data_IF_203074126141
#
_entry.id   IF_203074126141
#
_cell.length_a   1.000
_cell.length_b   1.000
_cell.length_c   1.000
_cell.angle_alpha   90.00
_cell.angle_beta   90.00
_cell.angle_gamma   90.00
#
_symmetry.space_group_name_H-M   'P 1'
#
loop_
_entity.id
_entity.type
_entity.pdbx_description
1 polymer ?
#
# COMPACT_ATOMS: atom_id res chain seq x y z
N UNK A 1 -14.71 4.37 13.23
CA UNK A 1 -14.32 2.73 12.29
C UNK A 1 -14.50 3.36 10.98
N UNK A 2 -13.73 2.36 9.54
CA UNK A 2 -14.26 2.79 8.24
C UNK A 2 -15.42 1.80 8.46
N UNK A 3 -16.17 2.71 7.55
CA UNK A 3 -17.52 2.51 7.29
C UNK A 3 -17.71 0.92 6.68
N UNK A 4 -17.37 0.49 6.17
CA UNK A 4 -16.99 -0.70 5.32
C UNK A 4 -17.17 -2.20 6.45
N UNK A 5 -16.27 -1.82 7.19
CA UNK A 5 -15.51 -2.56 8.07
C UNK A 5 -17.20 -2.71 9.25
N UNK A 6 -18.07 -1.76 9.53
CA UNK A 6 -19.91 -1.54 10.34
C UNK A 6 -20.39 -2.36 9.41
N UNK A 7 -20.41 -1.96 8.08
CA UNK A 7 -21.68 -2.87 7.31
C UNK A 7 -21.60 -4.32 7.42
N UNK A 8 -19.73 -4.99 7.26
CA UNK A 8 -19.78 -6.00 7.10
C UNK A 8 -20.11 -6.68 8.68
N UNK A 9 -19.66 -5.85 9.83
CA UNK A 9 -19.75 -6.54 10.79
C UNK A 9 -21.41 -6.69 11.16
N UNK A 10 -22.45 -6.00 10.75
CA UNK A 10 -23.87 -5.68 10.79
C UNK A 10 -24.34 -6.90 10.09
N UNK A 11 -23.90 -6.79 8.50
CA UNK A 11 -24.40 -8.62 8.16
C UNK A 11 -23.91 -9.87 8.74
N UNK A 12 -22.45 -9.97 9.06
CA UNK A 12 -22.42 -11.20 9.97
C UNK A 12 -22.84 -11.07 11.53
N UNK A 13 -23.64 -9.88 11.98
CA UNK A 13 -24.22 -9.99 13.14
C UNK A 13 -25.48 -10.14 13.50
N UNK A 14 -26.25 -10.16 11.65
CA UNK A 14 -27.81 -10.29 11.75
C UNK A 14 -27.76 -12.03 11.70
N UNK A 15 -26.51 -12.43 11.20
CA UNK A 15 -26.83 -14.01 10.80
C UNK A 15 -27.41 -15.07 12.29
N UNK A 16 -28.52 -15.54 11.74
CA UNK A 16 -29.43 -16.33 12.68
C UNK A 16 -28.36 -17.39 13.21
N UNK A 17 -27.04 -17.83 12.83
CA UNK A 17 -26.60 -18.75 13.45
C UNK A 17 -24.78 -18.25 13.94
N UNK A 18 -24.87 -17.25 14.51
CA UNK A 18 -24.21 -16.68 14.81
C UNK A 18 -22.89 -17.07 16.51
N UNK A 19 -24.16 -17.69 17.12
CA UNK A 19 -23.63 -18.89 18.22
C UNK A 19 -22.56 -19.68 17.70
N UNK A 20 -23.07 -20.47 16.35
CA UNK A 20 -22.71 -21.84 16.02
C UNK A 20 -20.71 -20.72 15.76
N UNK A 21 -20.70 -19.93 14.61
CA UNK A 21 -20.14 -18.97 13.72
C UNK A 21 -18.96 -18.69 14.90
N UNK A 22 -19.63 -18.29 16.34
CA UNK A 22 -18.53 -18.08 17.44
C UNK A 22 -17.89 -19.10 17.61
N UNK A 23 -18.20 -20.09 18.12
CA UNK A 23 -17.35 -21.39 18.13
C UNK A 23 -16.58 -21.87 17.20
N UNK A 24 -16.52 -22.07 16.37
CA UNK A 24 -15.81 -22.67 15.04
C UNK A 24 -14.79 -21.45 14.89
N UNK A 25 -15.13 -20.04 14.80
CA UNK A 25 -13.95 -19.35 15.08
C UNK A 25 -12.61 -19.31 16.32
N UNK A 26 -13.02 -20.42 17.13
CA UNK A 26 -12.28 -20.45 18.30
C UNK A 26 -11.77 -21.79 17.85
N UNK A 27 -11.94 -21.89 16.95
CA UNK A 27 -11.27 -23.60 16.27
C UNK A 27 -10.23 -23.52 15.25
N UNK A 28 -10.78 -22.24 14.86
CA UNK A 28 -9.12 -22.04 13.33
C UNK A 28 -8.38 -20.97 14.11
N UNK A 29 -7.65 -21.87 13.63
CA UNK A 29 -5.99 -21.58 13.75
C UNK A 29 -5.56 -19.80 13.17
N UNK A 30 -6.01 -19.80 12.23
CA UNK A 30 -5.60 -18.29 11.95
C UNK A 30 -6.37 -17.06 12.66
N UNK A 31 -7.89 -17.56 13.43
CA UNK A 31 -8.19 -16.59 14.22
C UNK A 31 -7.71 -16.55 15.50
N UNK A 32 -7.66 -18.12 15.55
CA UNK A 32 -6.18 -18.22 17.37
C UNK A 32 -4.91 -17.48 16.92
N UNK A 33 -4.75 -17.32 15.80
CA UNK A 33 -2.95 -16.95 15.91
C UNK A 33 -3.65 -15.07 15.72
N UNK A 34 -4.38 -14.65 15.56
CA UNK A 34 -4.87 -12.96 15.65
C UNK A 34 -5.33 -13.25 17.24
N UNK A 35 -6.41 -13.31 17.42
CA UNK A 35 -6.29 -13.48 18.97
C UNK A 35 -5.16 -13.66 19.90
N UNK A 36 -4.57 -14.33 19.79
CA UNK A 36 -2.68 -15.01 20.48
C UNK A 36 -2.12 -12.96 20.20
N UNK A 37 -2.36 -12.64 19.24
CA UNK A 37 -1.25 -11.08 18.73
C UNK A 37 -2.10 -10.47 19.87
N UNK A 38 -3.39 -10.14 19.61
CA UNK A 38 -4.31 -9.28 20.34
C UNK A 38 -4.21 -9.63 22.08
N UNK A 39 -3.64 -10.58 22.42
CA UNK A 39 -3.69 -11.37 23.67
C UNK A 39 -2.28 -10.57 24.61
N UNK A 40 -1.37 -10.79 23.47
CA UNK A 40 0.13 -10.21 23.93
C UNK A 40 -0.35 -8.79 23.98
N UNK A 41 -0.32 -8.35 23.62
CA UNK A 41 -0.73 -6.94 23.10
C UNK A 41 -1.33 -6.15 24.64
N UNK A 42 -2.35 -6.94 24.86
CA UNK A 42 -2.68 -6.74 27.03
C UNK A 42 -1.96 -7.59 27.80
N UNK A 43 -1.06 -8.51 27.83
CA UNK A 43 -0.35 -8.54 28.33
C UNK A 43 0.90 -7.37 28.95
N UNK A 44 0.82 -7.12 27.69
CA UNK A 44 2.06 -5.78 27.85
C UNK A 44 1.51 -4.91 28.18
N UNK A 45 0.45 -4.54 28.21
CA UNK A 45 -0.50 -3.62 29.12
C UNK A 45 -0.07 -3.26 30.36
N UNK A 46 0.33 -4.77 31.21
CA UNK A 46 0.73 -4.56 32.18
C UNK A 46 2.09 -4.14 32.89
N UNK A 47 2.71 -3.86 32.07
CA UNK A 47 3.76 -2.83 31.75
C UNK A 47 3.83 -1.49 31.08
N UNK A 48 2.59 -0.85 31.27
CA UNK A 48 2.46 0.62 30.79
C UNK A 48 1.66 1.25 31.97
N UNK A 49 2.53 2.35 31.55
CA UNK A 49 2.03 3.60 32.99
C UNK A 49 0.91 4.55 32.26
N UNK A 50 0.76 4.92 30.63
CA UNK A 50 -0.19 5.44 29.76
C UNK A 50 -0.96 4.86 29.49
N UNK A 51 -2.39 4.77 30.22
CA UNK A 51 -3.54 4.01 29.81
C UNK A 51 -4.12 4.64 28.95
N UNK A 52 -4.02 6.19 28.89
CA UNK A 52 -4.72 6.54 28.03
C UNK A 52 -4.51 6.51 26.34
N UNK A 53 -3.08 6.77 26.09
CA UNK A 53 -2.44 5.97 25.07
C UNK A 53 -2.92 4.76 24.41
N UNK A 54 -3.03 3.54 25.33
CA UNK A 54 -3.33 2.09 25.83
C UNK A 54 -4.56 1.90 25.21
N UNK A 55 -5.58 2.42 25.75
CA UNK A 55 -6.67 2.70 25.29
C UNK A 55 -6.96 3.34 23.89
N UNK A 56 -6.58 4.02 23.42
CA UNK A 56 -6.58 4.62 21.87
C UNK A 56 -5.74 3.19 21.10
N UNK A 57 -4.95 2.70 21.49
CA UNK A 57 -4.28 1.60 20.56
C UNK A 57 -5.16 0.61 20.32
N UNK A 58 -5.89 -0.04 21.63
CA UNK A 58 -6.66 -0.99 21.47
C UNK A 58 -7.56 -0.33 21.18
N UNK A 59 -8.71 0.62 20.67
CA UNK A 59 -9.69 1.00 20.16
C UNK A 59 -9.42 0.78 18.44
N UNK A 60 -8.01 0.97 18.00
CA UNK A 60 -7.73 0.80 16.91
C UNK A 60 -7.59 0.16 15.86
N UNK A 61 -6.99 -1.09 17.08
CA UNK A 61 -6.75 -2.77 16.72
C UNK A 61 -8.07 -3.81 16.85
N UNK A 62 -8.97 -3.15 17.47
CA UNK A 62 -9.73 -4.80 18.33
C UNK A 62 -10.72 -4.50 16.99
N UNK A 63 -11.06 -2.95 15.31
CA UNK A 63 -11.85 -3.67 14.84
C UNK A 63 -11.17 -4.61 13.87
N UNK A 64 -9.78 -4.58 13.83
CA UNK A 64 -9.00 -5.53 12.95
C UNK A 64 -9.03 -6.94 13.30
N UNK A 65 -9.29 -7.26 14.43
CA UNK A 65 -9.72 -8.75 14.52
C UNK A 65 -10.67 -8.91 14.36
N UNK A 66 -11.78 -8.27 13.87
CA UNK A 66 -13.34 -8.65 13.47
C UNK A 66 -13.03 -9.13 11.81
N UNK A 67 -11.78 -9.05 10.97
CA UNK A 67 -11.51 -9.57 9.88
C UNK A 67 -11.59 -10.78 9.73
N UNK A 68 -10.36 -10.97 10.89
CA UNK A 68 -10.05 -12.95 10.92
C UNK A 68 -11.37 -13.58 10.99
N UNK A 69 -12.18 -13.11 11.92
CA UNK A 69 -13.33 -13.39 12.54
C UNK A 69 -14.52 -13.58 11.57
N UNK A 70 -14.89 -12.82 10.99
CA UNK A 70 -15.86 -12.48 9.99
C UNK A 70 -15.45 -13.39 8.72
N UNK A 71 -14.24 -13.36 8.16
CA UNK A 71 -13.90 -13.98 7.06
C UNK A 71 -13.31 -15.58 7.20
N UNK A 72 -13.16 -16.15 8.64
CA UNK A 72 -13.15 -17.74 9.05
C UNK A 72 -14.65 -17.87 8.89
N UNK A 73 -15.40 -17.55 9.67
CA UNK A 73 -17.26 -17.81 9.79
C UNK A 73 -18.13 -17.79 8.69
N UNK A 74 -17.50 -16.62 7.63
CA UNK A 74 -18.87 -16.51 6.38
C UNK A 74 -18.61 -17.82 5.57
N UNK A 75 -19.11 -17.85 4.45
CA UNK A 75 -18.89 -18.73 3.34
C UNK A 75 -17.82 -17.95 2.26
N UNK A 76 -16.71 -18.40 1.49
CA UNK A 76 -15.93 -17.76 1.12
C UNK A 76 -16.80 -17.39 -0.54
N UNK A 77 -16.32 -16.28 -1.19
CA UNK A 77 -17.37 -15.77 -1.99
C UNK A 77 -16.33 -16.38 -3.31
N UNK A 78 -17.63 -16.76 -3.90
CA UNK A 78 -17.45 -17.68 -5.22
C UNK A 78 -16.51 -16.69 -6.14
N UNK A 79 -16.03 -17.05 -7.20
CA UNK A 79 -15.10 -16.74 -7.95
C UNK A 79 -15.86 -15.29 -8.71
N UNK A 80 -16.68 -15.83 -9.16
CA UNK A 80 -17.33 -14.29 -10.16
C UNK A 80 -17.66 -13.30 -9.00
N UNK A 81 -17.78 -13.64 -7.66
CA UNK A 81 -17.97 -12.39 -6.80
C UNK A 81 -17.11 -11.73 -6.47
N UNK A 82 -16.03 -12.67 -6.26
CA UNK A 82 -14.31 -12.24 -6.44
C UNK A 82 -13.85 -11.38 -7.34
N UNK A 83 -13.82 -11.73 -8.20
CA UNK A 83 -13.92 -10.74 -9.72
C UNK A 83 -14.98 -9.29 -9.91
N UNK A 84 -15.95 -9.45 -9.10
CA UNK A 84 -17.16 -8.16 -8.98
C UNK A 84 -16.30 -7.28 -8.40
N UNK A 85 -16.01 -7.70 -7.08
CA UNK A 85 -15.38 -7.08 -6.21
C UNK A 85 -14.00 -6.41 -6.62
N UNK A 86 -13.36 -6.88 -7.01
CA UNK A 86 -12.11 -6.60 -8.14
C UNK A 86 -12.23 -5.30 -8.82
N UNK A 87 -13.27 -5.94 -9.81
CA UNK A 87 -13.87 -4.83 -11.27
C UNK A 87 -14.51 -3.31 -10.25
N UNK A 88 -14.85 -3.34 -8.95
CA UNK A 88 -15.52 -1.94 -8.46
C UNK A 88 -14.31 -1.58 -7.92
N UNK A 89 -13.33 -2.28 -7.71
CA UNK A 89 -12.56 -1.60 -6.72
C UNK A 89 -11.45 -1.07 -7.40
N UNK A 90 -11.03 -1.66 -9.08
CA UNK A 90 -10.54 -0.77 -9.70
C UNK A 90 -11.30 -0.10 -9.97
N UNK A 91 -12.41 0.19 -10.61
CA UNK A 91 -13.00 1.28 -11.20
C UNK A 91 -13.27 2.93 -9.78
N UNK A 92 -13.28 2.41 -8.59
CA UNK A 92 -13.25 3.50 -7.24
C UNK A 92 -11.59 4.06 -7.20
N UNK A 93 -10.44 3.10 -7.47
CA UNK A 93 -9.54 3.32 -7.77
C UNK A 93 -8.95 4.54 -8.96
N UNK A 94 -9.80 4.07 -9.42
CA UNK A 94 -9.52 5.10 -11.33
C UNK A 94 -10.42 6.19 -11.30
N UNK A 95 -11.88 6.42 -10.54
CA UNK A 95 -12.06 7.36 -10.29
C UNK A 95 -11.33 8.52 -8.96
N UNK A 96 -10.96 8.08 -8.35
CA UNK A 96 -9.91 8.65 -7.36
C UNK A 96 -9.07 9.49 -7.77
N UNK A 97 -8.27 8.56 -9.01
CA UNK A 97 -6.96 9.59 -9.84
C UNK A 97 -7.80 10.31 -10.87
N UNK A 98 -8.80 10.00 -11.57
CA UNK A 98 -8.83 11.51 -12.09
C UNK A 98 -9.57 12.92 -11.18
N UNK A 99 -10.05 12.17 -10.17
CA UNK A 99 -10.21 13.11 -8.99
C UNK A 99 -9.06 14.05 -8.42
N UNK A 100 -8.52 13.11 -8.67
CA UNK A 100 -6.40 13.72 -8.44
C UNK A 100 -5.97 14.37 -9.32
N UNK A 101 -6.61 14.31 -10.22
CA UNK A 101 -6.14 15.06 -11.67
C UNK A 101 -6.54 16.74 -11.47
N UNK A 102 -8.05 16.08 -11.61
CA UNK A 102 -8.82 17.29 -11.47
C UNK A 102 -8.53 18.45 -10.64
N UNK A 103 -8.12 18.53 -9.48
CA UNK A 103 -7.72 18.73 -8.85
C UNK A 103 -6.30 19.90 -9.03
N UNK A 104 -5.58 19.05 -9.19
CA UNK A 104 -4.58 19.40 -9.47
C UNK A 104 -4.15 20.55 -10.86
N UNK A 105 -5.61 20.19 -11.43
CA UNK A 105 -5.90 20.83 -12.85
C UNK A 105 -6.01 22.54 -12.26
N UNK A 106 -7.14 22.42 -11.28
CA UNK A 106 -7.99 23.31 -10.73
C UNK A 106 -7.12 24.38 -9.61
N UNK A 107 -5.98 23.60 -9.04
CA UNK A 107 -5.48 24.20 -8.42
C UNK A 107 -3.86 24.62 -9.03
N UNK A 108 -3.66 24.46 -10.08
CA UNK A 108 -2.03 24.07 -10.63
C UNK A 108 -0.93 24.17 -9.71
N UNK A 109 -0.25 23.23 -10.68
CA UNK A 109 1.10 23.00 -10.32
C UNK A 109 2.31 23.61 -9.49
N UNK A 110 1.96 24.55 -10.07
CA UNK A 110 2.74 25.89 -9.18
C UNK A 110 1.93 26.54 -7.59
N UNK A 111 1.14 26.21 -7.43
CA UNK A 111 0.50 26.70 -6.23
C UNK A 111 0.59 25.85 -5.04
N UNK A 112 0.43 24.52 -5.43
CA UNK A 112 0.73 23.08 -4.97
C UNK A 112 1.54 23.06 -3.67
N UNK A 113 3.36 23.62 -4.33
CA UNK A 113 4.50 23.85 -3.54
C UNK A 113 5.22 22.10 -3.38
N UNK A 114 4.03 20.94 -2.84
CA UNK A 114 4.21 19.71 -2.74
C UNK A 114 3.09 18.65 -3.34
N UNK A 115 3.65 17.72 -4.29
CA UNK A 115 3.19 16.75 -4.42
C UNK A 115 2.10 16.18 -3.58
N UNK A 116 2.31 16.52 -2.18
CA UNK A 116 1.92 15.76 -1.58
C UNK A 116 0.46 16.10 -1.26
N UNK A 117 -0.15 17.34 -1.70
CA UNK A 117 -1.40 17.55 -1.65
C UNK A 117 -2.11 17.14 -2.90
N UNK A 118 -1.84 16.64 -3.70
CA UNK A 118 -2.61 16.40 -4.52
C UNK A 118 -3.94 15.18 -3.92
N UNK A 119 -3.26 14.29 -3.43
CA UNK A 119 -4.65 13.49 -2.51
C UNK A 119 -4.69 14.12 -1.35
N UNK A 120 -5.57 15.23 -1.34
CA UNK A 120 -6.21 15.67 0.18
C UNK A 120 -7.06 14.62 1.07
N UNK A 121 -7.76 13.64 0.39
CA UNK A 121 -8.88 12.68 1.01
C UNK A 121 -7.73 11.74 1.90
N UNK A 122 -6.60 11.30 1.23
CA UNK A 122 -6.08 9.91 1.46
C UNK A 122 -4.65 10.54 1.81
N UNK A 123 -3.93 9.71 2.45
CA UNK A 123 -2.36 9.94 2.51
C UNK A 123 -1.53 9.73 1.39
N UNK A 124 -1.17 10.43 0.66
CA UNK A 124 -0.30 10.36 -0.53
C UNK A 124 0.47 8.37 -0.82
N UNK A 125 0.90 7.95 0.41
CA UNK A 125 1.62 6.47 0.53
C UNK A 125 0.28 5.58 0.37
N UNK A 126 -0.26 6.03 1.23
CA UNK A 126 -1.89 4.75 0.78
C UNK A 126 -2.50 4.68 -0.16
N UNK A 127 -2.57 6.05 -1.05
CA UNK A 127 -2.93 6.29 -1.93
C UNK A 127 -2.07 5.49 -3.25
N UNK A 128 -0.82 5.43 -3.25
CA UNK A 128 0.08 4.75 -4.26
C UNK A 128 0.04 3.40 -3.41
N UNK A 129 -0.49 2.95 -2.65
CA UNK A 129 -0.71 1.47 -2.30
C UNK A 129 -1.46 0.77 -2.94
N UNK A 130 -3.08 1.80 -2.85
CA UNK A 130 -3.95 1.32 -3.38
C UNK A 130 -3.76 1.27 -5.08
N UNK A 131 -3.17 1.43 -5.07
CA UNK A 131 -2.84 1.97 -7.07
C UNK A 131 -1.61 0.53 -7.42
N UNK A 132 -1.01 0.63 -6.92
CA UNK A 132 -0.17 -0.72 -6.86
C UNK A 132 -0.99 -2.28 -7.02
N UNK A 133 -2.02 -2.05 -5.67
CA UNK A 133 -2.85 -3.44 -5.86
C UNK A 133 -3.64 -3.30 -6.84
N UNK A 134 -4.00 -2.22 -7.33
CA UNK A 134 -5.13 -2.48 -8.73
C UNK A 134 -4.21 -3.05 -9.66
N UNK A 135 -3.18 -2.20 -9.91
CA UNK A 135 -2.40 -2.20 -11.08
C UNK A 135 -2.09 -4.31 -10.92
N UNK A 136 -1.70 -4.47 -9.85
CA UNK A 136 -1.54 -6.74 -9.75
C UNK A 136 -2.72 -6.98 -10.04
N UNK A 137 -4.00 -6.91 -9.37
CA UNK A 137 -5.50 -7.12 -9.79
C UNK A 137 -5.31 -7.38 -10.65
N UNK A 138 -5.27 -6.39 -11.62
CA UNK A 138 -5.53 -5.90 -13.27
C UNK A 138 -5.03 -6.76 -14.28
N UNK A 139 -3.64 -6.93 -13.64
CA UNK A 139 -2.44 -8.05 -14.41
C UNK A 139 -2.78 -9.64 -13.86
N UNK A 140 -3.20 -9.74 -13.02
CA UNK A 140 -3.57 -11.24 -12.47
C UNK A 140 -5.09 -11.49 -13.19
N UNK A 141 -6.10 -10.57 -13.49
CA UNK A 141 -6.96 -10.92 -14.07
C UNK A 141 -7.13 -11.02 -15.71
N UNK A 142 -5.89 -10.07 -16.43
CA UNK A 142 -5.98 -9.68 -17.54
C UNK A 142 -4.68 -11.65 -17.92
N UNK A 143 -3.96 -12.49 -16.80
CA UNK A 143 -3.35 -13.16 -17.19
C UNK A 143 -4.34 -14.70 -16.87
N UNK A 144 -5.36 -14.64 -15.43
CA UNK A 144 -6.19 -15.47 -15.51
C UNK A 144 -7.65 -15.30 -16.03
N UNK A 145 -7.61 -15.26 -16.78
CA UNK A 145 -8.97 -14.55 -17.62
C UNK A 145 -10.29 -15.86 -17.37
N UNK A 146 -11.49 -15.23 -16.94
CA UNK A 146 -12.60 -16.19 -17.02
C UNK A 146 -13.69 -15.89 -18.01
N UNK A 147 -14.50 -17.09 -18.29
CA UNK A 147 -15.99 -16.77 -19.63
C UNK A 147 -16.16 -15.62 -19.12
N UNK A 148 -16.79 -15.00 -17.94
CA UNK A 148 -17.33 -13.39 -18.09
C UNK A 148 -16.50 -12.20 -18.06
N UNK A 149 -14.86 -12.49 -18.51
CA UNK A 149 -14.26 -11.16 -18.31
C UNK A 149 -13.57 -11.19 -19.80
N UNK A 150 -14.59 -11.59 -20.79
CA UNK A 150 -13.79 -11.36 -22.46
C UNK A 150 -13.36 -10.34 -22.61
N UNK A 151 -14.30 -9.19 -22.31
CA UNK A 151 -14.00 -7.54 -22.80
C UNK A 151 -13.01 -6.99 -21.50
N UNK A 152 -12.59 -7.95 -20.72
CA UNK A 152 -11.81 -7.36 -19.77
C UNK A 152 -10.49 -6.43 -20.43
N UNK A 153 -10.13 -6.93 -21.38
CA UNK A 153 -8.68 -6.64 -21.72
C UNK A 153 -8.87 -5.61 -22.60
N UNK A 154 -9.70 -4.81 -22.75
CA UNK A 154 -10.18 -3.82 -23.65
C UNK A 154 -10.00 -2.37 -23.13
N UNK A 155 -10.22 -2.63 -21.49
CA UNK A 155 -10.12 -1.83 -21.00
C UNK A 155 -9.42 -1.32 -19.53
N UNK A 156 -8.88 -3.00 -19.26
CA UNK A 156 -7.63 -3.50 -18.40
C UNK A 156 -6.65 -2.78 -18.73
N UNK A 157 -5.89 -3.22 -20.46
CA UNK A 157 -4.64 -2.59 -20.24
C UNK A 157 -4.69 -0.77 -20.30
N UNK A 158 -5.55 -0.41 -20.42
CA UNK A 158 -5.52 1.39 -20.65
C UNK A 158 -5.31 1.61 -19.10
N UNK A 159 -5.95 0.92 -18.03
CA UNK A 159 -6.05 1.39 -16.81
C UNK A 159 -4.82 1.25 -16.01
N UNK A 160 -4.41 -0.05 -16.52
CA UNK A 160 -2.65 -0.58 -16.04
C UNK A 160 -1.52 0.71 -16.17
N UNK A 161 -1.80 1.19 -18.10
CA UNK A 161 -0.98 2.49 -18.31
C UNK A 161 -1.35 3.45 -17.78
N UNK A 162 -2.46 3.90 -17.61
CA UNK A 162 -2.97 5.33 -16.74
C UNK A 162 -2.49 5.08 -15.42
N UNK A 163 -2.64 4.05 -14.63
CA UNK A 163 -2.16 4.06 -13.66
C UNK A 163 -0.60 4.26 -12.93
N UNK A 164 -0.19 3.58 -13.99
CA UNK A 164 1.56 3.41 -13.80
C UNK A 164 2.20 4.99 -14.22
N UNK A 165 1.40 5.56 -15.18
CA UNK A 165 1.75 6.88 -15.51
C UNK A 165 1.04 8.05 -14.15
N UNK A 166 0.28 7.60 -13.50
CA UNK A 166 -0.33 8.26 -12.26
C UNK A 166 0.35 8.41 -11.35
N UNK A 167 1.70 7.41 -10.94
CA UNK A 167 2.15 6.99 -9.60
C UNK A 167 3.23 7.85 -9.92
N UNK A 168 4.07 8.28 -11.50
CA UNK A 168 5.00 9.01 -11.76
C UNK A 168 4.22 10.66 -11.75
N UNK A 169 3.03 10.72 -11.59
CA UNK A 169 2.57 12.01 -11.14
C UNK A 169 3.03 12.61 -9.98
N UNK A 170 2.17 11.53 -9.19
CA UNK A 170 2.10 11.50 -7.64
C UNK A 170 4.06 11.96 -7.21
N UNK A 171 4.92 11.24 -7.97
CA UNK A 171 6.11 11.31 -7.53
C UNK A 171 6.14 10.27 -5.96
N UNK A 172 5.50 9.30 -6.05
CA UNK A 172 5.73 8.54 -4.73
C UNK A 172 6.88 7.71 -4.74
N UNK A 173 8.00 7.53 -4.10
CA UNK A 173 9.04 7.02 -4.42
C UNK A 173 8.43 5.20 -3.43
N UNK A 174 7.82 5.07 -2.71
CA UNK A 174 7.46 3.84 -2.00
C UNK A 174 6.10 3.15 -2.93
N UNK A 175 5.41 3.98 -3.79
CA UNK A 175 4.89 3.54 -4.92
C UNK A 175 5.80 2.66 -5.65
N UNK A 176 6.66 3.13 -6.05
CA UNK A 176 7.84 3.00 -7.15
C UNK A 176 8.53 0.93 -6.70
N UNK A 177 8.28 1.28 -5.23
CA UNK A 177 9.73 0.19 -4.51
C UNK A 177 8.49 -0.81 -4.70
N UNK A 178 7.10 -0.40 -4.36
CA UNK A 178 6.18 -1.36 -3.89
C UNK A 178 5.91 -2.33 -5.19
N UNK A 179 5.83 -1.64 -6.24
CA UNK A 179 5.32 -1.66 -7.75
C UNK A 179 6.76 -2.85 -7.80
N UNK A 180 7.86 -2.48 -8.13
CA UNK A 180 9.12 -3.13 -8.34
C UNK A 180 9.49 -4.34 -7.75
N UNK A 181 9.43 -4.24 -6.11
CA UNK A 181 9.59 -5.47 -5.80
C UNK A 181 8.46 -6.60 -5.28
N UNK A 182 7.18 -6.08 -5.70
CA UNK A 182 5.83 -7.01 -6.11
C UNK A 182 6.27 -7.65 -7.95
N UNK A 183 6.53 -6.97 -8.53
CA UNK A 183 6.68 -7.58 -10.03
C UNK A 183 8.29 -8.25 -9.92
N UNK A 184 9.20 -8.34 -9.20
CA UNK A 184 10.55 -9.22 -8.95
C UNK A 184 10.02 -10.15 -8.26
N UNK A 185 8.70 -10.08 -6.94
CA UNK A 185 8.31 -11.53 -6.75
C UNK A 185 7.60 -12.41 -7.40
N UNK A 186 6.71 -11.46 -8.39
CA UNK A 186 5.60 -12.11 -9.56
C UNK A 186 6.54 -12.90 -10.63
N UNK A 187 7.48 -12.29 -11.07
CA UNK A 187 8.65 -12.54 -11.94
C UNK A 187 9.37 -14.24 -11.48
N UNK A 188 9.87 -13.98 -10.40
CA UNK A 188 10.56 -15.25 -9.83
C UNK A 188 9.47 -16.40 -9.65
N UNK A 189 8.18 -16.46 -9.14
CA UNK A 189 6.98 -17.05 -9.05
C UNK A 189 6.86 -17.45 -10.42
N UNK A 190 6.67 -16.86 -11.35
CA UNK A 190 6.58 -17.19 -12.87
C UNK A 190 7.41 -18.30 -13.64
N UNK A 191 8.40 -17.61 -13.19
CA UNK A 191 10.17 -18.67 -13.62
C UNK A 191 9.80 -20.10 -13.18
N UNK A 192 9.55 -19.85 -11.70
CA UNK A 192 9.57 -21.38 -11.04
C UNK A 192 8.95 -22.40 -11.77
N UNK A 193 7.66 -21.66 -12.94
CA UNK A 193 6.87 -22.58 -12.96
C UNK A 193 7.08 -23.18 -15.05
N UNK A 194 8.42 -22.78 -15.27
CA UNK A 194 8.76 -23.32 -16.45
C UNK A 194 9.45 -24.40 -16.56
N UNK A 195 9.25 -25.35 -16.73
CA UNK A 195 9.14 -27.00 -17.08
C UNK A 195 10.78 -27.50 -17.38
N UNK A 196 11.46 -26.44 -18.59
CA UNK A 196 12.45 -26.59 -18.69
C UNK A 196 13.77 -26.19 -17.71
N UNK A 197 14.56 -26.55 -16.91
CA UNK A 197 14.93 -26.49 -16.11
C UNK A 197 16.80 -25.33 -16.87
N UNK A 198 17.21 -24.83 -18.08
CA UNK A 198 17.70 -24.56 -18.64
C UNK A 198 17.46 -23.55 -18.55
N UNK A 199 15.96 -23.03 -19.39
CA UNK A 199 15.36 -21.95 -19.80
C UNK A 199 14.63 -21.29 -18.66
N UNK A 200 14.89 -21.64 -17.15
CA UNK A 200 14.13 -21.31 -16.13
C UNK A 200 15.54 -20.62 -15.46
N UNK A 201 16.38 -21.43 -15.54
CA UNK A 201 18.48 -20.88 -14.64
C UNK A 201 18.54 -19.56 -15.45
N UNK A 202 18.38 -19.64 -16.79
CA UNK A 202 18.04 -18.54 -17.67
C UNK A 202 17.37 -17.09 -17.41
N UNK A 203 16.15 -17.38 -17.04
CA UNK A 203 15.41 -16.49 -16.45
C UNK A 203 15.73 -15.96 -15.38
N UNK A 204 16.27 -16.92 -14.68
CA UNK A 204 16.70 -16.42 -13.31
C UNK A 204 17.50 -15.74 -12.83
N UNK A 205 18.56 -15.97 -13.62
CA UNK A 205 20.01 -15.32 -14.00
C UNK A 205 19.35 -13.55 -14.61
N UNK A 206 18.85 -13.84 -15.74
CA UNK A 206 18.06 -12.32 -16.31
C UNK A 206 17.67 -11.42 -15.34
N UNK A 207 16.39 -12.00 -14.64
CA UNK A 207 15.62 -11.08 -13.60
C UNK A 207 16.71 -10.85 -12.21
N UNK A 208 17.13 -11.78 -11.92
CA UNK A 208 18.20 -10.90 -10.85
C UNK A 208 19.54 -10.36 -10.94
N UNK A 209 20.26 -10.19 -12.51
CA UNK A 209 20.58 -9.49 -12.81
C UNK A 209 19.82 -7.80 -13.04
N UNK A 210 18.80 -8.04 -13.61
CA UNK A 210 18.29 -7.29 -13.86
C UNK A 210 17.65 -5.96 -12.76
N UNK A 211 17.41 -6.52 -11.66
CA UNK A 211 17.21 -6.51 -10.33
C UNK A 211 17.96 -5.59 -9.73
N UNK A 212 19.65 -6.33 -9.88
CA UNK A 212 20.44 -5.87 -9.39
C UNK A 212 21.48 -4.60 -10.24
N UNK A 213 21.32 -4.66 -11.17
CA UNK A 213 21.26 -3.27 -11.89
C UNK A 213 20.24 -1.92 -11.79
N UNK A 214 19.65 -2.42 -11.52
CA UNK A 214 18.28 -1.49 -10.89
C UNK A 214 18.86 -1.14 -9.35
N UNK A 215 18.53 -1.86 -8.67
CA UNK A 215 18.97 -1.43 -7.61
C UNK A 215 20.52 -0.65 -7.19
N UNK A 216 21.44 -0.84 -7.86
CA UNK A 216 22.91 -0.21 -7.81
C UNK A 216 22.79 1.35 -8.51
N UNK A 217 21.66 1.01 -9.79
CA UNK A 217 21.55 2.61 -10.27
C UNK A 217 20.50 3.67 -9.52
N UNK A 218 19.85 2.92 -8.86
CA UNK A 218 19.02 3.36 -7.33
C UNK A 218 19.81 3.72 -6.57
N UNK A 219 21.00 3.57 -5.57
CA UNK A 219 21.96 3.39 -4.77
C UNK A 219 22.44 4.79 -4.94
N UNK A 220 23.40 4.36 -6.30
CA UNK A 220 24.62 5.26 -7.01
C UNK A 220 23.24 7.03 -6.89
N UNK A 221 22.03 6.76 -7.54
CA UNK A 221 21.54 7.87 -7.58
C UNK A 221 20.92 8.50 -6.11
N UNK A 222 20.26 7.88 -5.03
CA UNK A 222 20.51 8.11 -3.63
C UNK A 222 21.66 8.82 -3.14
N UNK A 223 23.05 8.20 -3.30
CA UNK A 223 24.56 8.66 -3.12
C UNK A 223 24.58 9.64 -3.37
N UNK A 224 24.03 10.27 -4.82
CA UNK A 224 24.45 11.24 -5.25
C UNK A 224 23.77 12.48 -4.82
N UNK A 225 22.44 12.21 -4.48
CA UNK A 225 21.50 13.31 -3.99
C UNK A 225 21.31 13.51 -2.12
N UNK A 226 21.64 11.85 -1.99
CA UNK A 226 22.06 12.59 -0.04
C UNK A 226 23.77 13.09 0.09
N UNK A 227 24.38 13.20 -0.41
CA UNK A 227 25.56 14.08 -0.15
C UNK A 227 24.80 15.49 -0.36
N UNK A 228 24.53 15.73 0.55
CA UNK A 228 24.53 17.24 1.05
C UNK A 228 26.33 17.94 2.16
N UNK A 229 26.53 18.66 1.06
CA UNK A 229 27.80 19.24 1.69
C UNK A 229 27.39 19.68 2.86
N UNK A 230 27.94 19.41 3.98
CA UNK A 230 27.55 20.21 5.30
C UNK A 230 28.17 21.46 4.94
N UNK A 231 27.14 22.74 5.10
CA UNK A 231 27.63 23.81 5.32
C UNK A 231 28.67 24.43 6.13
N UNK A 232 30.08 24.58 5.44
CA UNK A 232 30.52 25.03 6.59
C UNK A 232 30.18 26.48 7.27
N UNK A 233 30.77 26.88 8.47
CA UNK A 233 30.14 28.12 9.07
C UNK A 233 30.31 29.64 7.66
N UNK A 234 31.11 29.48 7.52
CA UNK A 234 31.71 31.08 6.13
C UNK A 234 30.72 30.95 5.28
N UNK A 235 29.41 29.81 4.89
CA UNK A 235 29.11 29.88 3.50
C UNK A 235 27.63 30.72 4.01
N UNK A 236 27.21 30.31 4.98
CA UNK A 236 26.06 30.78 5.84
C UNK A 236 25.83 32.44 5.95
N UNK A 237 24.61 32.71 5.14
CA UNK A 237 23.96 33.91 4.87
C UNK A 237 23.71 34.16 6.43
N UNK A 238 24.18 35.45 7.35
CA UNK A 238 24.35 35.79 8.65
C UNK A 238 23.05 36.63 8.07
N UNK A 239 22.09 36.72 7.16
CA UNK A 239 20.97 38.16 7.15
C UNK A 239 20.07 37.67 5.94
N UNK A 240 18.93 37.55 6.24
CA UNK A 240 17.88 37.47 4.83
C UNK A 240 18.26 39.07 3.81
N UNK A 241 17.34 38.36 2.60
CA UNK A 241 17.33 39.67 1.88
C UNK A 241 16.80 40.92 2.77
N UNK A 242 15.32 40.94 3.26
CA UNK A 242 14.91 41.36 4.01
C UNK A 242 15.47 41.84 5.74
N UNK A 243 16.78 41.63 5.68
CA UNK A 243 17.35 42.27 6.75
C UNK A 243 17.37 42.01 8.31
N UNK A 244 16.77 40.38 8.59
CA UNK A 244 16.62 39.73 9.68
C UNK A 244 17.71 38.67 9.84
N UNK A 245 18.20 38.29 10.89
CA UNK A 245 19.37 37.48 11.09
C UNK A 245 19.05 35.79 10.92
N UNK A 246 19.95 35.36 10.41
CA UNK A 246 19.52 33.91 10.80
C UNK A 246 20.11 33.21 11.57
N UNK A 247 19.20 32.30 12.10
CA UNK A 247 19.81 31.75 13.73
C UNK A 247 20.04 30.04 12.92
N UNK A 248 21.63 29.73 13.03
CA UNK A 248 22.30 28.65 11.98
C UNK A 248 22.31 27.70 13.13
N UNK A 249 21.29 26.33 12.86
CA UNK A 249 21.48 25.36 14.59
C UNK A 249 22.50 24.45 13.14
N UNK A 250 23.91 24.26 13.64
CA UNK A 250 25.15 23.65 13.02
C UNK A 250 25.37 21.92 13.90
N UNK A 251 24.94 22.10 15.24
CA UNK A 251 24.75 20.72 15.78
C UNK A 251 23.42 20.20 15.82
N UNK A 252 23.84 18.77 14.92
CA UNK A 252 22.55 17.63 15.27
C UNK A 252 22.37 16.82 16.26
N UNK A 253 22.18 17.88 17.10
CA UNK A 253 21.13 16.79 18.37
C UNK A 253 19.62 17.45 17.97
N UNK A 254 19.30 15.70 17.93
CA UNK A 254 17.82 15.67 18.29
C UNK A 254 17.31 15.93 16.70
N UNK A 255 17.67 14.43 15.99
CA UNK A 255 16.25 13.54 15.12
C UNK A 255 16.71 12.05 15.36
#
# INVERSE_FOLDING_TARGET
MTIGLGVIFLNWAVDPKILIKLRSAFTNKVVLSFLGIMLLHFIGLLWTENFGYAAKDIRIKIPLLLLPLIFSTTKPLSTEQWRFVFKFFIVIVLLATFRSMFVLYEEGLFKLGTTRKIAKVISHIRFALYICIVIFVSIYMLVFRHKGDKYFIYWGIPVVIWLIVFLFILKSLTGFVVLGTGMFIMALYYVSLIRHYVFRFISYMFILGFFMIAASFFIKSYAKFSYRVKPTSDMLLKYTESGNKYIHKLKKEYY
#
